data_IF_083099484582
#
_entry.id   IF_083099484582
#
_cell.length_a   1.000
_cell.length_b   1.000
_cell.length_c   1.000
_cell.angle_alpha   90.00
_cell.angle_beta   90.00
_cell.angle_gamma   90.00
#
_symmetry.space_group_name_H-M   'P 1'
#
loop_
_entity.id
_entity.type
_entity.pdbx_description
1 polymer ?
#
# COMPACT_ATOMS: atom_id res chain seq x y z
N UNK A 1 -7.90 -10.38 8.15
CA UNK A 1 -6.63 -10.35 8.28
C UNK A 1 -6.40 -11.90 7.83
N UNK A 2 -7.02 -12.72 7.49
CA UNK A 2 -6.37 -14.34 7.87
C UNK A 2 -6.19 -14.68 5.78
N UNK A 3 -6.52 -14.21 5.14
CA UNK A 3 -6.18 -14.01 3.73
C UNK A 3 -5.38 -13.68 2.99
N UNK A 4 -4.40 -12.49 3.58
CA UNK A 4 -3.29 -11.84 3.39
C UNK A 4 -1.99 -12.38 3.94
N UNK A 5 -1.95 -12.78 5.67
CA UNK A 5 -0.81 -13.02 5.74
C UNK A 5 -0.46 -14.02 5.77
N UNK A 6 -0.65 -15.36 5.44
CA UNK A 6 -0.30 -17.11 5.30
C UNK A 6 0.37 -16.01 3.29
N UNK A 7 0.13 -15.32 2.66
CA UNK A 7 0.73 -14.86 1.61
C UNK A 7 2.18 -14.13 1.73
N UNK A 8 1.82 -12.77 3.02
CA UNK A 8 3.30 -12.75 3.61
C UNK A 8 4.55 -13.79 4.12
N UNK A 9 3.60 -14.45 5.15
CA UNK A 9 4.64 -15.33 5.47
C UNK A 9 5.44 -16.81 4.28
N UNK A 10 4.74 -17.31 3.35
CA UNK A 10 5.04 -17.62 2.04
C UNK A 10 5.91 -17.01 1.52
N UNK A 11 6.01 -16.03 1.39
CA UNK A 11 6.87 -14.74 0.04
C UNK A 11 8.31 -14.60 1.03
N UNK A 12 8.03 -14.30 2.74
CA UNK A 12 8.95 -14.67 3.71
C UNK A 12 9.86 -15.83 3.74
N UNK A 13 9.67 -16.52 3.37
CA UNK A 13 9.75 -18.14 3.30
C UNK A 13 10.58 -18.59 1.87
N UNK A 14 10.17 -18.07 0.89
CA UNK A 14 10.65 -17.97 -0.03
C UNK A 14 11.69 -17.12 -0.73
N UNK A 15 11.37 -15.79 0.05
CA UNK A 15 13.00 -14.77 0.30
C UNK A 15 14.01 -15.32 1.25
N UNK A 16 13.96 -15.63 2.18
CA UNK A 16 14.90 -16.32 2.76
C UNK A 16 15.46 -17.19 2.09
N UNK A 17 14.77 -18.08 1.60
CA UNK A 17 15.75 -19.04 0.67
C UNK A 17 16.37 -18.71 -0.79
N UNK A 18 16.00 -17.99 -1.16
CA UNK A 18 16.63 -17.19 -2.44
C UNK A 18 18.06 -16.37 -1.88
N UNK A 19 18.32 -15.87 -0.73
CA UNK A 19 18.48 -14.86 -0.19
C UNK A 19 19.21 -15.64 1.27
N UNK A 20 19.98 -16.83 0.91
CA UNK A 20 20.16 -17.73 2.68
C UNK A 20 21.50 -16.68 2.95
N UNK A 21 21.27 -15.58 3.58
CA UNK A 21 22.45 -14.45 4.03
C UNK A 21 21.87 -14.44 5.43
N UNK A 22 22.34 -14.64 6.51
CA UNK A 22 21.90 -14.60 7.94
C UNK A 22 22.42 -13.04 8.11
N UNK A 23 23.12 -12.29 7.52
CA UNK A 23 23.10 -10.85 7.98
C UNK A 23 22.20 -10.27 7.14
N UNK A 24 21.43 -10.77 6.13
CA UNK A 24 20.24 -9.48 5.68
C UNK A 24 18.59 -10.06 6.33
N UNK A 25 18.74 -10.99 7.13
CA UNK A 25 17.30 -11.18 7.97
C UNK A 25 17.44 -10.20 8.92
N UNK A 26 16.17 -9.83 9.53
CA UNK A 26 16.08 -8.74 10.58
C UNK A 26 15.56 -9.65 11.57
N UNK A 27 16.41 -9.86 12.31
CA UNK A 27 16.16 -10.37 13.52
C UNK A 27 15.72 -9.07 14.60
N UNK A 28 15.77 -7.51 15.03
CA UNK A 28 14.55 -7.24 15.24
C UNK A 28 13.93 -6.38 14.46
N UNK A 29 12.63 -6.03 14.98
CA UNK A 29 11.58 -4.78 14.13
C UNK A 29 12.30 -3.79 14.05
N UNK A 30 12.74 -2.92 13.21
CA UNK A 30 13.22 -1.67 12.42
C UNK A 30 11.85 -0.68 13.53
N UNK A 31 11.07 -0.95 13.55
CA UNK A 31 9.96 -0.35 14.12
C UNK A 31 9.76 -0.13 15.76
N UNK A 32 10.87 -0.58 16.07
CA UNK A 32 10.88 -0.98 17.72
C UNK A 32 10.88 0.44 18.40
N UNK A 33 10.69 1.55 17.85
CA UNK A 33 10.55 2.82 18.43
C UNK A 33 9.06 2.99 18.79
N UNK A 34 8.20 2.10 18.41
CA UNK A 34 6.50 2.32 18.09
C UNK A 34 6.44 1.57 19.31
N UNK A 35 6.10 1.79 19.97
CA UNK A 35 5.31 1.16 21.36
C UNK A 35 4.07 0.25 21.20
N UNK A 36 3.45 1.66 21.29
CA UNK A 36 1.84 1.45 21.12
C UNK A 36 1.10 1.94 20.00
N UNK A 37 1.06 1.43 18.82
CA UNK A 37 0.44 1.68 17.73
C UNK A 37 -0.55 3.07 17.35
N UNK A 38 -1.75 3.00 18.35
CA UNK A 38 -2.69 4.00 18.58
C UNK A 38 -2.08 5.25 18.32
N UNK A 39 -0.90 5.56 19.19
CA UNK A 39 -0.01 6.98 19.57
C UNK A 39 0.63 7.41 17.99
N UNK A 40 0.31 6.34 16.53
CA UNK A 40 0.60 6.89 15.28
C UNK A 40 -0.68 7.20 14.40
N UNK A 41 -1.50 7.20 14.82
CA UNK A 41 -3.01 7.86 14.24
C UNK A 41 -2.95 9.06 13.87
N UNK A 42 -2.79 10.32 14.40
CA UNK A 42 -2.73 11.38 13.65
C UNK A 42 -1.65 11.28 12.10
N UNK A 43 -0.36 10.73 12.49
CA UNK A 43 0.72 11.09 11.71
C UNK A 43 0.06 10.01 10.73
N UNK A 44 -0.67 9.06 11.00
CA UNK A 44 -1.39 8.04 10.11
C UNK A 44 -2.33 8.63 9.21
N UNK A 45 -3.21 9.61 9.69
CA UNK A 45 -4.39 10.32 9.33
C UNK A 45 -3.96 11.38 7.90
N UNK A 46 -2.55 12.22 8.59
CA UNK A 46 -1.97 12.54 8.07
C UNK A 46 -1.60 12.66 6.53
N UNK A 47 -0.77 11.33 6.49
CA UNK A 47 -0.71 10.62 5.42
C UNK A 47 -1.46 10.35 4.35
N UNK A 48 -2.59 9.58 4.49
CA UNK A 48 -3.52 9.24 3.81
C UNK A 48 -4.20 10.88 3.65
N UNK A 49 -4.59 11.96 4.59
CA UNK A 49 -4.81 13.09 4.27
C UNK A 49 -4.41 13.58 2.89
N UNK A 50 -2.81 13.21 2.49
CA UNK A 50 -2.09 13.81 1.00
C UNK A 50 -2.41 13.10 -0.03
N UNK A 51 -2.78 11.25 0.42
CA UNK A 51 -3.07 10.22 -0.48
C UNK A 51 -4.51 10.75 -1.49
N UNK A 52 -5.61 10.78 0.10
CA UNK A 52 -6.73 11.07 -0.40
C UNK A 52 -7.75 12.16 -0.88
N UNK A 53 -7.09 13.02 0.06
CA UNK A 53 -7.62 14.11 0.30
C UNK A 53 -9.03 14.77 0.53
N UNK A 54 -10.21 14.76 -0.26
CA UNK A 54 -11.54 15.49 0.04
C UNK A 54 -11.96 13.23 0.16
N UNK A 55 -11.68 12.95 -0.62
CA UNK A 55 -12.63 11.75 -0.25
C UNK A 55 -12.38 10.75 1.27
N UNK A 56 -10.71 11.09 2.27
CA UNK A 56 -10.50 10.62 3.03
C UNK A 56 -11.30 10.60 4.48
N UNK A 57 -12.37 11.81 4.61
CA UNK A 57 -13.74 11.72 5.81
C UNK A 57 -14.35 10.90 5.37
N UNK A 58 -15.17 11.10 4.29
CA UNK A 58 -16.26 10.35 3.74
C UNK A 58 -16.08 8.61 4.05
N UNK A 59 -14.43 8.14 3.80
CA UNK A 59 -14.20 6.77 3.96
C UNK A 59 -14.04 6.06 5.38
N UNK A 60 -13.34 7.38 6.15
CA UNK A 60 -13.18 6.97 7.33
C UNK A 60 -14.80 7.04 8.38
N UNK A 61 -15.57 8.02 7.63
CA UNK A 61 -16.53 7.79 8.46
C UNK A 61 -17.91 6.89 8.08
N UNK A 62 -17.50 6.11 6.49
CA UNK A 62 -18.02 5.10 6.23
C UNK A 62 -17.80 3.50 7.17
N UNK A 63 -16.08 3.71 7.36
CA UNK A 63 -15.65 2.83 7.97
C UNK A 63 -15.91 2.59 9.39
N UNK A 64 -16.19 3.90 10.26
CA UNK A 64 -16.59 3.73 11.73
C UNK A 64 -18.64 3.56 11.77
N UNK A 65 -18.90 3.57 10.73
CA UNK A 65 -19.96 3.30 11.12
C UNK A 65 -20.99 1.85 10.47
N UNK A 66 -19.84 1.37 9.24
CA UNK A 66 -20.63 0.21 9.20
C UNK A 66 -19.27 -1.13 10.21
N UNK A 67 -17.82 -0.91 10.16
CA UNK A 67 -16.96 -1.54 10.00
C UNK A 67 -15.78 -0.93 11.19
N UNK A 68 -16.07 -0.96 12.16
CA UNK A 68 -14.35 -0.18 13.17
C UNK A 68 -13.66 -0.82 13.11
N UNK A 69 -14.04 -2.37 13.57
CA UNK A 69 -12.48 -2.68 13.47
C UNK A 69 -11.89 -3.16 12.08
N UNK A 70 -12.33 -2.68 10.65
CA UNK A 70 -11.44 -2.40 9.68
C UNK A 70 -11.06 -0.90 9.99
N UNK A 71 -12.06 -0.14 10.14
CA UNK A 71 -11.01 1.58 10.68
C UNK A 71 -9.98 0.97 11.61
N UNK A 72 -9.97 0.49 12.51
CA UNK A 72 -8.62 0.17 13.59
C UNK A 72 -7.28 -0.52 12.62
N UNK A 73 -8.13 -1.55 11.55
CA UNK A 73 -6.77 -1.75 10.33
C UNK A 73 -6.34 -0.87 9.72
N UNK A 74 -7.26 -0.29 9.28
CA UNK A 74 -6.55 0.46 7.89
C UNK A 74 -5.54 1.84 8.71
N UNK A 75 -6.43 2.48 9.84
CA UNK A 75 -5.82 4.29 9.98
C UNK A 75 -4.41 3.99 11.04
N UNK A 76 -5.26 2.91 12.37
CA UNK A 76 -4.13 2.36 13.33
C UNK A 76 -3.03 2.07 13.01
N UNK A 77 -2.92 0.22 12.10
CA UNK A 77 -1.76 -0.63 11.90
C UNK A 77 -1.23 -0.22 10.09
N UNK A 78 -2.22 -0.14 9.67
CA UNK A 78 -1.78 0.22 7.61
C UNK A 78 -0.59 1.28 7.92
N UNK A 79 -1.83 2.68 8.20
CA UNK A 79 -1.67 4.06 7.87
C UNK A 79 -0.74 4.66 9.15
N UNK A 80 -0.97 4.37 10.49
CA UNK A 80 -0.56 5.27 11.33
C UNK A 80 1.56 4.09 11.59
N UNK A 81 0.94 2.39 11.96
CA UNK A 81 1.94 1.73 12.41
C UNK A 81 3.01 1.47 11.14
N UNK A 82 2.54 1.50 9.70
CA UNK A 82 3.34 1.07 8.61
C UNK A 82 3.76 2.14 8.02
N UNK A 83 2.99 2.81 6.76
CA UNK A 83 2.72 3.01 5.71
C UNK A 83 3.22 5.17 6.30
N UNK A 84 2.79 5.06 7.29
CA UNK A 84 3.17 6.78 7.22
C UNK A 84 4.75 6.92 7.98
N UNK A 85 5.38 5.89 8.37
CA UNK A 85 6.72 5.58 8.70
C UNK A 85 7.99 6.21 7.69
N UNK A 86 7.57 7.47 7.23
CA UNK A 86 8.82 7.35 5.61
C UNK A 86 10.34 7.76 6.04
N UNK A 87 10.35 7.60 7.94
CA UNK A 87 11.49 7.24 7.99
C UNK A 87 12.66 5.73 7.48
N UNK A 88 11.69 4.64 7.33
CA UNK A 88 12.01 3.15 7.17
C UNK A 88 11.79 3.33 5.64
N UNK A 89 10.87 3.89 4.72
CA UNK A 89 10.83 3.69 3.29
C UNK A 89 9.89 5.07 2.98
N UNK A 90 10.70 5.90 2.00
CA UNK A 90 9.74 6.93 1.47
C UNK A 90 8.80 6.92 1.17
N UNK A 91 8.17 7.92 1.14
CA UNK A 91 6.88 7.70 0.63
C UNK A 91 6.29 7.55 -1.07
N UNK A 92 7.33 8.32 -1.86
CA UNK A 92 7.16 7.33 -3.16
C UNK A 92 7.66 5.77 -3.28
N UNK A 93 8.40 5.65 -3.00
CA UNK A 93 8.95 3.79 -2.58
C UNK A 93 7.73 2.99 -2.15
N UNK A 94 7.19 3.34 -1.19
CA UNK A 94 5.92 3.00 0.06
C UNK A 94 4.89 2.81 -1.18
N UNK A 95 4.43 3.92 -1.82
CA UNK A 95 3.42 3.76 -3.09
C UNK A 95 3.72 3.34 -4.24
N UNK A 96 4.78 3.21 -4.44
CA UNK A 96 5.16 2.25 -6.02
C UNK A 96 4.85 0.72 -5.37
N UNK A 97 5.68 0.36 -3.57
CA UNK A 97 5.42 -1.33 -3.24
C UNK A 97 3.93 -1.31 -3.32
N UNK A 98 2.68 -0.10 -2.93
CA UNK A 98 1.54 -0.40 -2.89
C UNK A 98 1.07 -0.77 -4.34
N UNK A 99 1.21 -0.51 -5.31
CA UNK A 99 1.19 -0.73 -6.17
C UNK A 99 0.91 -1.98 -7.07
N UNK A 100 2.68 -2.40 -6.85
CA UNK A 100 2.90 -3.15 -7.44
C UNK A 100 2.70 -4.87 -6.52
N UNK A 101 2.80 -4.56 -5.80
CA UNK A 101 1.17 -5.43 -4.85
C UNK A 101 0.12 -5.63 -4.85
N UNK A 102 -0.99 -4.65 -5.23
CA UNK A 102 -2.35 -4.48 -5.57
C UNK A 102 -2.49 -4.72 -6.57
N UNK A 103 -1.56 -4.68 -7.64
CA UNK A 103 -2.12 -5.25 -9.04
C UNK A 103 -1.72 -6.57 -9.03
N UNK A 104 -0.79 -7.43 -8.12
CA UNK A 104 -0.80 -8.86 -8.18
C UNK A 104 -1.65 -9.25 -7.24
N UNK A 105 -2.53 -9.00 -6.51
CA UNK A 105 -3.73 -9.04 -6.22
C UNK A 105 -5.30 -8.81 -6.82
N UNK A 106 -4.85 -8.35 -7.66
CA UNK A 106 -5.96 -8.01 -8.52
C UNK A 106 -6.97 -6.84 -8.31
N UNK A 107 -6.72 -6.25 -7.44
CA UNK A 107 -7.38 -4.94 -6.59
C UNK A 107 -7.57 -3.58 -7.28
N UNK A 108 -8.16 -3.24 -8.38
CA UNK A 108 -8.17 -2.37 -9.23
C UNK A 108 -8.54 -0.68 -8.25
N UNK A 109 -9.86 -0.89 -7.83
CA UNK A 109 -9.96 0.45 -6.73
C UNK A 109 -8.58 0.80 -5.62
N UNK A 110 -7.90 -0.02 -5.22
CA UNK A 110 -6.94 -0.02 -4.51
C UNK A 110 -5.65 0.44 -5.43
N UNK A 111 -5.68 -0.19 -6.42
CA UNK A 111 -4.78 0.58 -7.31
C UNK A 111 -4.63 1.66 -7.86
N UNK A 112 -6.02 2.55 -8.06
CA UNK A 112 -6.14 4.12 -8.45
C UNK A 112 -5.78 4.45 -7.39
N UNK A 113 -6.05 4.52 -5.93
CA UNK A 113 -5.89 4.95 -4.95
C UNK A 113 -4.13 5.31 -4.67
N UNK A 114 -3.08 4.33 -4.72
CA UNK A 114 -2.04 4.17 -4.55
C UNK A 114 -1.08 5.06 -5.76
N UNK A 115 -1.48 4.75 -7.13
CA UNK A 115 -1.49 5.44 -8.41
C UNK A 115 -1.13 7.06 -8.18
N UNK A 116 -2.56 7.66 -7.39
CA UNK A 116 -2.77 9.03 -7.34
C UNK A 116 -1.99 9.32 -5.93
N UNK A 117 -1.65 8.18 -5.24
CA UNK A 117 -1.23 8.87 -3.75
C UNK A 117 0.12 8.88 -4.32
N UNK A 118 0.90 8.23 -5.24
CA UNK A 118 2.26 8.17 -5.58
C UNK A 118 2.67 9.81 -5.83
N UNK A 119 1.67 9.88 -7.08
CA UNK A 119 2.13 11.59 -7.62
C UNK A 119 1.93 12.35 -6.76
N UNK A 120 0.87 12.53 -5.75
CA UNK A 120 0.49 13.33 -4.41
C UNK A 120 1.38 13.19 -3.62
N UNK A 121 2.08 12.38 -3.39
CA UNK A 121 3.56 12.04 -2.87
C UNK A 121 4.82 12.93 -3.24
N UNK A 122 4.67 13.48 -4.34
CA UNK A 122 5.64 14.16 -5.48
C UNK A 122 6.80 12.92 -6.50
N UNK A 123 6.01 12.07 -6.14
CA UNK A 123 6.70 11.24 -7.25
C UNK A 123 6.29 11.18 -8.91
N UNK A 124 6.76 10.68 -9.95
CA UNK A 124 6.90 10.52 -11.32
C UNK A 124 5.74 10.06 -11.98
N UNK A 125 5.44 10.18 -13.38
CA UNK A 125 4.76 9.08 -14.01
C UNK A 125 5.77 8.33 -14.34
N UNK A 126 7.06 8.08 -14.88
CA UNK A 126 8.16 7.16 -14.90
C UNK A 126 7.98 6.39 -14.02
N UNK A 127 8.11 6.80 -12.50
CA UNK A 127 8.00 5.67 -11.00
C UNK A 127 7.11 5.04 -10.74
N UNK A 128 5.30 5.80 -11.19
CA UNK A 128 4.57 5.16 -11.30
C UNK A 128 4.45 4.11 -12.48
N UNK A 129 4.98 4.26 -13.81
CA UNK A 129 4.89 3.16 -14.65
C UNK A 129 5.52 1.74 -14.33
N UNK A 130 7.21 2.31 -14.08
CA UNK A 130 8.06 1.54 -13.53
C UNK A 130 7.31 0.50 -12.32
N UNK A 131 6.63 0.88 -11.28
CA UNK A 131 6.14 0.23 -10.52
C UNK A 131 4.89 -0.68 -10.86
N UNK A 132 4.22 -0.45 -12.27
CA UNK A 132 3.08 -1.06 -13.07
C UNK A 132 3.74 -2.25 -14.21
N UNK A 133 5.11 -1.45 -14.52
CA UNK A 133 5.10 -3.03 -15.46
C UNK A 133 6.28 -3.86 -14.38
N UNK A 134 7.15 -3.64 -13.60
CA UNK A 134 7.13 -4.99 -12.74
C UNK A 134 6.10 -5.78 -12.29
N UNK A 135 5.20 -5.07 -11.75
CA UNK A 135 4.12 -5.73 -11.30
C UNK A 135 3.49 -7.06 -12.30
N UNK A 136 3.29 -6.59 -13.37
CA UNK A 136 2.82 -7.37 -14.59
C UNK A 136 3.71 -8.05 -15.06
N UNK A 137 5.16 -7.78 -15.11
CA UNK A 137 6.25 -8.75 -15.49
C UNK A 137 6.47 -9.79 -14.41
N UNK A 138 6.37 -9.51 -13.33
CA UNK A 138 6.26 -10.72 -12.53
C UNK A 138 4.65 -11.40 -12.53
N UNK A 139 3.24 -10.71 -12.18
CA UNK A 139 2.21 -11.44 -12.76
C UNK A 139 2.82 -12.20 -14.17
N UNK A 140 3.00 -12.09 -15.12
CA UNK A 140 3.67 -13.07 -16.20
C UNK A 140 4.64 -14.10 -16.12
N UNK A 141 5.95 -13.73 -15.03
CA UNK A 141 6.62 -14.63 -15.08
C UNK A 141 5.77 -15.73 -13.84
N UNK A 142 5.26 -15.51 -13.50
CA UNK A 142 4.29 -16.11 -12.03
C UNK A 142 3.51 -17.13 -12.56
N UNK A 143 2.82 -16.82 -13.73
CA UNK A 143 1.60 -17.03 -14.34
C UNK A 143 0.16 -17.06 -13.49
N UNK A 144 0.28 -15.53 -12.79
CA UNK A 144 -0.78 -15.03 -12.50
C UNK A 144 -1.76 -14.58 -13.40
N UNK A 145 -3.17 -14.62 -13.42
CA UNK A 145 -4.04 -14.48 -14.13
C UNK A 145 -4.55 -13.32 -13.64
N UNK A 146 -5.02 -12.37 -14.20
CA UNK A 146 -5.44 -10.91 -13.59
C UNK A 146 -7.16 -11.01 -13.80
N UNK A 147 -8.14 -10.60 -13.21
CA UNK A 147 -9.62 -10.75 -14.02
C UNK A 147 -10.30 -9.48 -14.28
N UNK A 148 -9.52 -8.77 -13.61
CA UNK A 148 -10.13 -6.84 -13.75
C UNK A 148 -9.14 -6.51 -14.92
N UNK A 149 -9.62 -5.40 -15.53
CA UNK A 149 -8.36 -4.33 -15.94
C UNK A 149 -8.02 -3.37 -14.99
N UNK A 150 -6.18 -3.82 -14.58
CA UNK A 150 -5.85 -2.32 -13.91
C UNK A 150 -6.04 -1.32 -14.54
N UNK A 151 -6.33 -0.46 -14.12
CA UNK A 151 -5.89 1.15 -14.72
C UNK A 151 -4.25 1.13 -15.19
N UNK A 152 -4.86 2.17 -15.99
CA UNK A 152 -3.98 2.91 -16.42
C UNK A 152 -2.84 4.11 -15.77
N UNK A 153 -2.03 4.68 -15.82
CA UNK A 153 -1.45 6.11 -15.27
C UNK A 153 -2.33 7.38 -15.77
N UNK A 154 -2.32 7.36 -17.22
CA UNK A 154 -3.23 8.61 -17.49
C UNK A 154 -4.57 8.36 -16.82
N UNK A 155 -5.35 7.35 -16.43
CA UNK A 155 -6.73 7.35 -16.59
C UNK A 155 -6.99 8.38 -15.32
N UNK A 156 -5.82 8.30 -14.43
CA UNK A 156 -5.72 8.68 -13.02
C UNK A 156 -5.14 9.53 -12.10
N UNK A 157 -4.47 9.78 -12.80
CA UNK A 157 -3.33 10.70 -12.37
C UNK A 157 -3.95 12.43 -12.58
N UNK A 158 -5.05 12.54 -13.13
CA UNK A 158 -5.95 13.85 -13.03
C UNK A 158 -6.90 14.13 -12.67
N UNK A 159 -7.29 12.99 -11.97
CA UNK A 159 -8.27 12.91 -11.17
C UNK A 159 -8.23 13.02 -9.48
N UNK A 160 -9.36 14.28 -9.24
CA UNK A 160 -9.45 14.82 -7.69
C UNK A 160 -10.02 13.54 -6.94
N UNK A 161 -11.18 12.71 -7.34
CA UNK A 161 -12.14 12.07 -6.36
C UNK A 161 -11.58 10.38 -6.79
N UNK A 162 -11.91 10.17 -5.26
CA UNK A 162 -12.20 8.23 -5.46
C UNK A 162 -13.00 7.61 -5.99
N UNK A 163 -14.35 7.96 -5.08
CA UNK A 163 -15.53 8.35 -5.86
C UNK A 163 -16.31 8.83 -6.76
N UNK A 164 -16.81 8.25 -8.01
CA UNK A 164 -17.59 8.60 -8.78
C UNK A 164 -19.37 9.07 -8.19
N UNK A 165 -19.91 9.42 -7.11
CA UNK A 165 -20.98 9.72 -6.90
C UNK A 165 -22.03 10.39 -7.87
#
# INVERSE_FOLDING_TARGET
>A
MIISIPRVINAARALIGAIPNPKSNESASIRNHIKEPSVTDDRGLDYMRNIFRADLDPFVAYMDANWPDLRTLVCTFIYGYWQSDVSIIDAITTSQLNIATLMAMDAPPEVVWHMRGLIRNGGTREQLQFATDIAMEICQLTNVQLKNQMPLPEDVINEERLIRV
#
